data_IF_649509126711
#
_entry.id   IF_649509126711
#
_cell.length_a   1.000
_cell.length_b   1.000
_cell.length_c   1.000
_cell.angle_alpha   90.00
_cell.angle_beta   90.00
_cell.angle_gamma   90.00
#
_symmetry.space_group_name_H-M   'P 1'
#
loop_
_entity.id
_entity.type
_entity.pdbx_description
1 polymer ?
#
# COMPACT_ATOMS: atom_id res chain seq x y z
N UNK A 1 -23.55 -20.04 -3.21
CA UNK A 1 -23.71 -20.92 -2.09
C UNK A 1 -24.76 -20.31 -1.27
N UNK A 2 -25.84 -20.69 -0.23
CA UNK A 2 -26.67 -19.52 0.64
C UNK A 2 -26.11 -19.36 1.66
N UNK A 3 -26.10 -18.01 2.40
CA UNK A 3 -25.42 -17.83 3.30
C UNK A 3 -25.99 -18.46 4.58
N UNK A 4 -27.20 -19.12 4.69
CA UNK A 4 -27.54 -19.84 5.67
C UNK A 4 -26.97 -21.10 5.86
N UNK A 5 -26.66 -21.66 4.44
CA UNK A 5 -25.20 -23.01 4.39
C UNK A 5 -24.15 -22.97 5.02
N UNK A 6 -23.28 -21.64 4.40
CA UNK A 6 -22.19 -21.08 4.97
C UNK A 6 -22.13 -20.83 6.92
N UNK A 7 -23.52 -20.40 7.39
CA UNK A 7 -23.69 -20.11 8.56
C UNK A 7 -23.41 -21.11 9.65
N UNK A 8 -24.27 -22.57 8.88
CA UNK A 8 -24.45 -23.87 9.81
C UNK A 8 -23.10 -24.55 9.67
N UNK A 9 -22.51 -24.13 8.42
CA UNK A 9 -21.09 -25.11 7.94
C UNK A 9 -19.66 -24.58 9.07
N UNK A 10 -19.78 -23.15 9.35
CA UNK A 10 -18.58 -22.31 10.21
C UNK A 10 -19.37 -22.87 11.71
N UNK A 11 -20.83 -23.50 12.14
CA UNK A 11 -21.33 -23.90 13.10
C UNK A 11 -20.95 -25.42 13.32
N UNK A 12 -20.56 -26.23 12.07
CA UNK A 12 -20.82 -27.02 12.30
C UNK A 12 -19.16 -27.89 12.48
N UNK A 13 -18.51 -26.82 11.34
CA UNK A 13 -17.11 -27.58 11.56
C UNK A 13 -16.05 -26.98 12.46
N UNK A 14 -16.27 -25.74 13.16
CA UNK A 14 -15.64 -24.42 13.25
C UNK A 14 -16.22 -24.08 14.65
N UNK A 15 -17.07 -24.20 14.98
CA UNK A 15 -17.78 -24.30 16.47
C UNK A 15 -18.36 -22.89 16.19
N UNK A 16 -18.34 -21.89 15.18
CA UNK A 16 -18.46 -20.78 15.38
C UNK A 16 -20.15 -20.50 15.27
N UNK A 17 -20.34 -19.04 16.24
CA UNK A 17 -22.16 -18.59 16.30
C UNK A 17 -21.80 -17.50 15.42
N UNK A 18 -22.29 -17.61 14.68
CA UNK A 18 -22.63 -17.07 13.21
C UNK A 18 -23.66 -16.81 12.71
N UNK A 19 -24.60 -16.01 12.24
CA UNK A 19 -26.30 -15.97 11.50
C UNK A 19 -25.77 -15.76 10.04
N UNK A 20 -26.95 -16.10 9.17
CA UNK A 20 -27.39 -16.18 8.12
C UNK A 20 -26.95 -14.59 7.49
N UNK A 21 -27.48 -13.63 8.59
CA UNK A 21 -27.81 -12.62 8.19
C UNK A 21 -26.27 -11.40 8.79
N UNK A 22 -25.38 -12.16 9.51
CA UNK A 22 -24.14 -11.84 9.50
C UNK A 22 -22.93 -12.01 8.21
N UNK A 23 -23.63 -13.66 7.78
CA UNK A 23 -22.69 -13.79 6.41
C UNK A 23 -23.01 -12.70 5.40
N UNK A 24 -24.22 -12.59 5.38
CA UNK A 24 -25.03 -11.23 4.36
C UNK A 24 -24.40 -10.22 4.73
N UNK A 25 -24.51 -9.32 5.62
CA UNK A 25 -23.62 -8.39 6.17
C UNK A 25 -22.01 -8.61 5.55
N UNK A 26 -21.50 -9.22 5.16
CA UNK A 26 -20.03 -9.34 4.89
C UNK A 26 -20.32 -9.59 3.37
N UNK A 27 -20.82 -10.12 2.86
CA UNK A 27 -21.29 -10.24 1.21
C UNK A 27 -21.28 -9.04 1.08
N UNK A 28 -22.20 -8.18 1.51
CA UNK A 28 -22.68 -6.72 1.05
C UNK A 28 -21.70 -5.81 1.56
N UNK A 29 -20.65 -6.18 2.21
CA UNK A 29 -19.19 -4.93 2.94
C UNK A 29 -19.72 -4.20 3.85
N UNK A 30 -20.96 -4.60 4.58
CA UNK A 30 -21.77 -4.11 5.30
C UNK A 30 -20.75 -4.30 7.06
N UNK A 31 -20.24 -5.25 6.92
CA UNK A 31 -19.36 -5.49 7.74
C UNK A 31 -18.62 -6.64 7.79
N UNK A 32 -16.72 -6.71 8.51
CA UNK A 32 -15.97 -7.31 7.68
C UNK A 32 -15.98 -8.32 8.84
N UNK A 33 -15.36 -9.59 8.57
CA UNK A 33 -15.10 -10.64 9.11
C UNK A 33 -13.73 -10.50 9.76
N UNK A 34 -13.92 -11.29 11.11
CA UNK A 34 -12.27 -11.22 12.14
C UNK A 34 -11.48 -12.16 11.03
N UNK A 35 -10.08 -12.25 11.54
CA UNK A 35 -9.40 -12.94 10.73
C UNK A 35 -9.76 -14.87 11.02
N UNK A 36 -10.54 -14.70 12.39
CA UNK A 36 -10.91 -16.24 12.68
C UNK A 36 -11.42 -16.66 11.60
N UNK A 37 -12.40 -16.03 11.68
CA UNK A 37 -13.95 -16.35 11.19
C UNK A 37 -13.69 -16.09 9.38
N UNK A 38 -12.82 -15.47 9.14
CA UNK A 38 -12.45 -15.37 7.20
C UNK A 38 -11.56 -16.76 7.11
N UNK A 39 -10.45 -17.01 7.94
CA UNK A 39 -10.02 -18.52 7.84
C UNK A 39 -10.96 -19.13 7.87
N UNK A 40 -12.03 -19.51 8.84
CA UNK A 40 -13.15 -20.83 8.75
C UNK A 40 -14.10 -20.90 7.01
N UNK A 41 -14.44 -19.39 6.96
CA UNK A 41 -14.94 -18.84 5.69
C UNK A 41 -14.17 -19.58 4.98
N UNK A 42 -12.58 -19.40 4.62
CA UNK A 42 -11.88 -19.88 3.24
C UNK A 42 -12.04 -21.35 3.31
N UNK A 43 -12.20 -22.05 4.83
CA UNK A 43 -12.38 -23.61 4.55
C UNK A 43 -14.44 -24.20 4.14
N UNK A 44 -14.58 -23.35 4.63
CA UNK A 44 -16.30 -23.77 4.54
C UNK A 44 -16.48 -23.59 2.72
N UNK A 45 -15.92 -22.60 2.49
CA UNK A 45 -16.21 -22.16 0.80
C UNK A 45 -15.14 -23.09 -0.02
N UNK A 46 -14.48 -23.55 0.27
CA UNK A 46 -13.56 -24.53 -0.25
C UNK A 46 -11.99 -23.12 -0.89
N UNK A 47 -11.77 -22.47 -0.76
CA UNK A 47 -10.73 -21.01 -1.25
C UNK A 47 -9.86 -20.95 -0.75
N UNK A 48 -9.16 -19.68 -0.78
CA UNK A 48 -7.52 -19.76 -0.21
C UNK A 48 -8.34 -18.21 0.24
N UNK A 49 -7.89 -17.92 1.56
CA UNK A 49 -8.82 -16.51 2.40
C UNK A 49 -8.00 -15.27 1.72
N UNK A 50 -7.01 -15.47 0.96
CA UNK A 50 -7.11 -14.40 -0.33
C UNK A 50 -8.29 -13.99 -1.41
N UNK A 51 -9.02 -15.28 -1.86
CA UNK A 51 -9.30 -14.74 -2.47
C UNK A 51 -11.01 -14.20 -2.17
N UNK A 52 -11.43 -14.57 -0.91
CA UNK A 52 -11.88 -13.69 -0.28
C UNK A 52 -12.18 -11.66 0.25
N UNK A 53 -10.89 -11.40 0.18
CA UNK A 53 -10.17 -10.38 0.12
C UNK A 53 -10.24 -9.87 -1.35
N UNK A 54 -11.02 -8.78 -1.50
CA UNK A 54 -10.77 -8.15 -2.66
C UNK A 54 -9.89 -7.23 -3.48
N UNK A 55 -9.33 -6.77 -1.95
CA UNK A 55 -7.67 -6.09 -2.11
C UNK A 55 -7.30 -6.63 -0.61
N UNK A 56 -6.13 -7.06 -0.63
CA UNK A 56 -5.58 -6.58 0.68
C UNK A 56 -5.07 -4.94 0.96
N UNK A 57 -5.46 -4.43 2.02
CA UNK A 57 -5.11 -2.84 2.24
C UNK A 57 -4.53 -2.83 3.26
N UNK A 58 -4.42 -4.12 4.28
CA UNK A 58 -4.03 -3.87 5.60
C UNK A 58 -2.85 -4.82 5.51
N UNK A 59 -1.38 -4.16 6.39
CA UNK A 59 -1.01 -5.62 6.65
C UNK A 59 -1.31 -6.92 7.25
N UNK A 60 -2.38 -7.17 8.40
CA UNK A 60 -2.95 -7.88 8.37
C UNK A 60 -3.52 -8.76 7.37
N UNK A 61 -4.30 -8.64 6.23
CA UNK A 61 -5.24 -8.85 5.84
C UNK A 61 -4.07 -9.68 4.44
N UNK A 62 -3.16 -8.68 4.30
CA UNK A 62 -1.52 -9.57 3.39
C UNK A 62 -1.37 -10.67 4.02
N UNK A 63 -0.96 -10.75 5.28
CA UNK A 63 -0.53 -11.60 5.59
C UNK A 63 -1.43 -13.37 5.80
N UNK A 64 -2.78 -12.64 5.77
CA UNK A 64 -4.37 -13.70 6.01
C UNK A 64 -4.17 -14.29 4.42
N UNK A 65 -3.82 -13.83 3.25
CA UNK A 65 -4.37 -14.02 2.56
C UNK A 65 -2.95 -14.76 1.97
N UNK A 66 -1.81 -14.45 2.71
CA UNK A 66 -0.12 -15.81 2.20
C UNK A 66 -0.41 -17.08 3.37
N UNK A 67 -1.52 -16.93 4.34
CA UNK A 67 -1.72 -18.14 5.27
C UNK A 67 0.04 -17.86 5.91
N UNK A 68 0.10 -16.63 6.26
CA UNK A 68 1.00 -16.63 7.31
C UNK A 68 0.55 -16.30 9.00
N UNK A 69 1.57 -17.05 9.62
CA UNK A 69 1.32 -17.22 11.51
C UNK A 69 1.95 -16.30 11.74
N UNK A 70 1.19 -14.49 12.67
CA UNK A 70 2.29 -13.73 13.25
C UNK A 70 3.45 -13.92 13.75
N UNK A 71 3.16 -15.47 14.46
CA UNK A 71 5.14 -15.53 14.67
C UNK A 71 5.97 -16.00 14.44
N UNK A 72 5.30 -16.28 12.83
CA UNK A 72 6.58 -17.25 11.57
C UNK A 72 6.72 -15.78 10.90
N UNK A 73 6.17 -15.24 10.82
CA UNK A 73 6.52 -13.75 10.18
C UNK A 73 7.13 -12.71 11.04
N UNK A 74 6.92 -12.58 12.29
CA UNK A 74 8.02 -11.37 13.20
C UNK A 74 9.43 -12.54 13.69
N UNK A 75 9.20 -13.77 13.40
CA UNK A 75 10.44 -14.97 12.97
C UNK A 75 11.16 -14.51 12.15
N UNK A 76 10.98 -14.35 11.15
CA UNK A 76 11.19 -14.13 9.68
C UNK A 76 11.92 -12.72 9.84
N UNK A 77 10.89 -11.35 10.39
CA UNK A 77 11.56 -10.48 10.79
C UNK A 77 12.70 -9.96 11.46
N UNK A 78 12.90 -10.75 12.34
CA UNK A 78 13.48 -11.06 13.74
C UNK A 78 13.43 -10.13 14.87
N UNK A 79 11.80 -9.86 15.02
CA UNK A 79 11.07 -9.25 16.17
C UNK A 79 10.19 -10.63 16.60
N UNK A 80 9.52 -9.87 17.99
CA UNK A 80 8.99 -10.34 18.97
C UNK A 80 7.59 -9.97 18.36
N UNK A 81 6.44 -11.54 18.20
CA UNK A 81 5.19 -11.27 17.76
C UNK A 81 4.42 -10.31 17.88
N UNK A 82 4.49 -10.38 19.68
CA UNK A 82 4.00 -8.73 20.07
C UNK A 82 4.47 -7.88 19.70
N UNK A 83 5.58 -7.68 19.44
CA UNK A 83 6.00 -6.00 18.64
C UNK A 83 5.66 -6.15 17.12
N UNK A 84 5.16 -7.06 16.28
CA UNK A 84 4.65 -7.14 15.24
C UNK A 84 3.06 -7.20 15.20
N UNK A 85 2.21 -7.60 15.96
CA UNK A 85 1.15 -7.92 16.08
C UNK A 85 0.71 -6.28 16.80
N UNK A 86 1.65 -5.66 17.46
CA UNK A 86 1.51 -3.96 17.79
C UNK A 86 1.38 -3.28 16.23
N UNK A 87 2.43 -3.04 15.43
CA UNK A 87 2.43 -3.12 14.26
C UNK A 87 1.32 -2.97 13.33
N UNK A 88 0.60 -4.51 13.23
CA UNK A 88 -0.96 -4.73 12.39
C UNK A 88 -1.88 -3.71 13.50
N UNK A 89 -1.67 -4.31 14.81
CA UNK A 89 -2.87 -3.18 15.12
C UNK A 89 -2.94 -1.46 15.13
N UNK A 90 -1.86 -1.00 15.03
CA UNK A 90 -1.72 0.29 14.93
C UNK A 90 -1.53 0.65 13.48
N UNK A 91 -1.34 -0.04 12.61
CA UNK A 91 -1.20 0.53 11.03
C UNK A 91 0.27 0.98 11.19
N UNK A 92 0.91 1.13 11.72
CA UNK A 92 1.85 1.98 11.29
C UNK A 92 3.67 1.39 11.26
N UNK A 93 4.37 1.43 10.55
CA UNK A 93 5.30 0.06 10.70
C UNK A 93 6.60 1.30 11.60
N UNK A 94 6.85 0.64 12.35
CA UNK A 94 8.36 0.66 12.89
C UNK A 94 9.49 -0.35 13.37
N UNK A 95 9.71 -0.77 12.02
CA UNK A 95 11.12 -1.59 12.30
C UNK A 95 11.60 -0.90 11.17
N UNK A 96 13.23 -1.48 11.03
CA UNK A 96 13.78 -0.83 10.09
C UNK A 96 13.81 -0.95 9.07
N UNK A 97 14.88 -0.35 7.53
CA UNK A 97 14.47 -0.60 6.12
C UNK A 97 14.64 -2.34 5.80
N UNK A 98 15.69 -3.08 6.41
CA UNK A 98 15.87 -4.23 5.90
C UNK A 98 14.55 -4.91 6.61
N UNK A 99 13.73 -5.20 7.15
CA UNK A 99 12.83 -5.20 8.18
C UNK A 99 11.46 -5.37 7.21
N UNK A 100 11.75 -4.12 6.62
CA UNK A 100 10.49 -3.48 5.34
C UNK A 100 10.48 -4.18 4.21
N UNK A 101 11.80 -4.74 3.29
CA UNK A 101 12.24 -5.29 2.56
C UNK A 101 12.18 -7.00 2.72
N UNK A 102 12.24 -7.09 3.63
CA UNK A 102 12.08 -8.88 4.42
C UNK A 102 10.58 -9.26 4.19
N UNK A 103 10.07 -7.76 4.81
CA UNK A 103 8.20 -8.26 4.90
C UNK A 103 7.78 -8.06 3.56
N UNK A 104 8.22 -7.09 2.62
CA UNK A 104 7.42 -6.86 1.28
C UNK A 104 7.70 -8.54 0.66
N UNK A 105 9.40 -9.01 0.85
CA UNK A 105 9.72 -10.43 0.26
C UNK A 105 8.71 -11.51 0.85
N UNK A 106 8.29 -11.46 2.37
CA UNK A 106 7.59 -12.39 2.65
C UNK A 106 6.50 -12.51 2.12
N UNK A 107 5.78 -11.21 2.28
CA UNK A 107 4.27 -10.93 2.27
C UNK A 107 4.08 -11.40 0.46
N UNK A 108 5.06 -11.13 -0.19
CA UNK A 108 5.00 -10.98 -1.72
C UNK A 108 4.22 -9.66 -2.35
N UNK A 109 4.69 -8.63 -1.80
CA UNK A 109 3.72 -7.37 -1.74
C UNK A 109 5.00 -6.25 -2.49
N UNK A 110 4.01 -5.36 -3.40
CA UNK A 110 4.66 -4.26 -3.63
C UNK A 110 5.38 -3.28 -2.29
N UNK A 111 6.40 -2.60 -2.86
CA UNK A 111 6.52 -1.16 -2.06
C UNK A 111 5.77 -0.24 -1.89
N UNK A 112 4.54 -0.19 -3.06
CA UNK A 112 3.23 0.46 -3.26
C UNK A 112 2.40 -0.16 -2.16
N UNK A 113 2.16 -1.19 -2.13
CA UNK A 113 1.05 -1.99 -1.28
C UNK A 113 1.71 -1.79 0.05
N UNK A 114 3.16 -1.92 0.64
CA UNK A 114 3.58 -1.80 1.93
C UNK A 114 3.48 -0.37 2.52
N UNK A 115 3.57 0.78 1.46
CA UNK A 115 3.39 2.23 1.64
C UNK A 115 1.60 2.51 2.04
N UNK A 116 1.13 1.82 1.86
CA UNK A 116 -0.44 2.47 1.41
C UNK A 116 -1.00 1.35 3.04
N UNK A 117 -0.53 0.17 3.08
CA UNK A 117 -0.87 -0.62 4.48
C UNK A 117 -0.43 0.46 5.84
N UNK A 118 1.00 0.97 5.26
CA UNK A 118 1.39 1.73 6.95
C UNK A 118 1.01 2.86 6.70
N UNK A 119 0.24 3.39 5.98
CA UNK A 119 0.14 4.86 5.79
C UNK A 119 0.73 5.89 6.05
N UNK A 120 1.80 5.54 5.23
CA UNK A 120 3.17 6.63 5.15
C UNK A 120 2.94 7.10 3.51
N UNK A 121 1.98 7.30 2.83
CA UNK A 121 1.93 7.50 1.80
C UNK A 121 1.91 9.45 1.50
N UNK A 122 1.80 9.79 2.81
CA UNK A 122 1.25 11.41 2.70
C UNK A 122 2.51 11.64 2.80
N UNK A 123 3.43 10.98 3.76
CA UNK A 123 4.86 11.14 4.32
C UNK A 123 5.87 11.31 2.86
N UNK A 124 5.38 10.14 2.10
CA UNK A 124 6.46 10.34 0.22
C UNK A 124 6.07 10.98 -0.10
N UNK A 125 4.59 11.08 -0.16
CA UNK A 125 4.01 12.74 -1.31
C UNK A 125 4.64 14.02 -1.26
N UNK A 126 4.83 14.19 0.50
CA UNK A 126 5.39 15.46 1.00
C UNK A 126 6.61 15.74 0.59
N UNK A 127 7.63 14.53 0.48
CA UNK A 127 9.20 14.56 0.38
C UNK A 127 10.02 14.22 -1.07
N UNK A 128 8.32 13.56 -1.66
CA UNK A 128 8.75 13.77 -3.72
C UNK A 128 8.31 14.97 -3.98
N UNK A 129 7.45 15.73 -3.48
CA UNK A 129 6.97 17.06 -3.98
C UNK A 129 8.31 18.16 -3.55
N UNK A 130 8.74 17.82 -2.26
CA UNK A 130 10.13 18.35 -2.51
C UNK A 130 10.98 18.56 -2.88
N UNK A 131 11.24 16.94 -3.24
CA UNK A 131 12.33 16.47 -3.88
C UNK A 131 12.73 17.08 -5.52
N UNK A 132 11.20 17.43 -6.09
CA UNK A 132 10.86 17.18 -7.22
C UNK A 132 10.89 19.11 -7.72
N UNK A 133 10.45 19.84 -6.70
CA UNK A 133 10.25 20.89 -6.74
C UNK A 133 11.44 21.84 -6.32
N UNK A 134 12.64 21.15 -5.49
CA UNK A 134 13.79 21.88 -5.17
C UNK A 134 14.79 21.26 -5.63
N UNK A 135 15.65 20.50 -4.76
CA UNK A 135 17.20 19.66 -5.25
C UNK A 135 16.85 18.07 -5.02
N UNK A 136 16.58 17.35 -5.98
CA UNK A 136 16.54 16.18 -5.57
C UNK A 136 17.51 15.29 -4.84
N UNK A 137 18.70 15.35 -5.38
CA UNK A 137 19.68 14.60 -4.82
C UNK A 137 19.56 14.90 -2.96
N UNK A 138 19.47 15.65 -2.14
CA UNK A 138 19.20 16.11 -0.99
C UNK A 138 17.92 14.82 -0.54
N UNK A 139 17.32 14.79 -1.25
CA UNK A 139 15.87 13.78 -0.94
C UNK A 139 15.88 12.21 -1.03
N UNK A 140 16.92 11.66 -1.87
CA UNK A 140 17.42 10.63 -2.06
C UNK A 140 17.62 9.73 -0.38
N UNK A 141 18.25 10.13 0.27
CA UNK A 141 18.54 9.57 1.43
C UNK A 141 17.02 9.39 2.79
N UNK A 142 16.25 10.61 2.55
CA UNK A 142 15.17 10.89 3.08
C UNK A 142 13.90 9.46 2.46
N UNK A 143 13.85 9.20 1.25
CA UNK A 143 13.44 8.39 0.82
C UNK A 143 13.90 6.94 0.55
N UNK A 144 14.73 6.86 0.52
CA UNK A 144 15.25 5.56 0.70
C UNK A 144 15.61 4.97 1.66
N UNK A 145 15.27 5.44 3.01
CA UNK A 145 15.07 5.34 3.87
C UNK A 145 13.32 4.40 4.13
N UNK A 146 12.38 5.55 3.88
CA UNK A 146 10.97 5.26 3.81
C UNK A 146 10.57 3.97 3.04
N UNK A 147 11.17 4.02 1.63
CA UNK A 147 10.53 3.26 0.64
C UNK A 147 11.68 1.39 0.53
N UNK A 148 11.20 0.45 0.91
CA UNK A 148 12.10 -0.94 0.60
C UNK A 148 12.37 -1.13 -0.88
N UNK A 149 13.42 -0.09 -1.35
CA UNK A 149 13.35 0.07 -2.92
C UNK A 149 14.60 -0.23 -2.98
N UNK A 150 15.98 -0.22 -3.72
CA UNK A 150 17.55 0.01 -4.11
C UNK A 150 17.63 1.37 -4.18
N UNK A 151 18.51 1.94 -3.16
CA UNK A 151 19.10 3.15 -3.37
C UNK A 151 19.38 4.20 -5.09
N UNK A 152 20.05 2.83 -5.73
CA UNK A 152 19.84 3.41 -6.95
C UNK A 152 18.74 3.60 -8.39
N UNK A 153 18.16 2.60 -7.62
CA UNK A 153 16.41 3.00 -8.01
C UNK A 153 15.92 4.12 -7.91
N UNK A 154 15.95 4.60 -6.96
CA UNK A 154 15.58 5.90 -6.24
C UNK A 154 16.22 7.11 -6.79
N UNK A 155 17.33 6.50 -6.58
CA UNK A 155 18.20 7.82 -7.74
C UNK A 155 17.70 7.89 -8.81
N UNK A 156 17.80 7.63 -9.58
CA UNK A 156 17.75 6.97 -11.01
C UNK A 156 16.10 7.89 -10.82
N UNK A 157 14.88 7.43 -10.45
CA UNK A 157 13.64 7.51 -10.29
C UNK A 157 13.63 9.07 -9.94
N UNK A 158 14.02 9.72 -9.04
CA UNK A 158 14.26 10.64 -7.94
C UNK A 158 14.38 12.33 -9.11
N UNK A 159 15.69 11.62 -10.31
CA UNK A 159 16.08 12.04 -11.32
C UNK A 159 15.16 12.54 -12.52
N UNK A 160 14.48 11.55 -12.82
CA UNK A 160 13.66 11.69 -14.14
C UNK A 160 12.68 12.37 -13.71
N UNK A 161 11.82 12.13 -12.69
CA UNK A 161 10.72 12.82 -12.05
C UNK A 161 11.13 14.20 -12.19
N UNK A 162 11.86 14.77 -11.35
CA UNK A 162 12.74 16.44 -11.40
C UNK A 162 12.55 16.75 -13.22
N UNK A 163 13.05 15.87 -13.61
CA UNK A 163 13.38 16.21 -15.40
C UNK A 163 12.65 16.03 -16.10
N UNK A 164 10.96 15.60 -15.58
CA UNK A 164 9.83 15.69 -16.56
C UNK A 164 9.27 16.94 -16.00
N UNK A 165 9.25 17.06 -14.39
CA UNK A 165 8.84 18.37 -13.82
C UNK A 165 9.48 19.33 -14.55
N UNK A 166 10.70 19.25 -14.44
CA UNK A 166 11.34 20.91 -15.29
C UNK A 166 10.87 21.08 -16.46
N UNK A 167 10.95 19.65 -17.78
CA UNK A 167 10.32 20.01 -18.57
C UNK A 167 8.81 20.54 -18.93
N UNK A 168 8.34 20.24 -18.09
CA UNK A 168 6.88 20.64 -18.15
C UNK A 168 6.81 22.17 -17.88
N UNK A 169 8.01 22.80 -16.60
CA UNK A 169 7.81 24.26 -16.47
C UNK A 169 8.33 25.04 -17.65
N UNK A 170 9.61 24.40 -18.16
CA UNK A 170 10.29 25.28 -19.43
C UNK A 170 9.17 25.05 -20.44
N UNK A 171 8.32 24.04 -20.59
CA UNK A 171 7.50 24.19 -22.18
C UNK A 171 6.24 25.21 -21.84
N UNK A 172 5.58 25.68 -20.39
CA UNK A 172 5.00 26.35 -20.11
C UNK A 172 5.17 27.54 -20.32
N UNK A 173 7.28 27.70 -19.98
CA UNK A 173 7.65 29.06 -20.48
C UNK A 173 7.37 29.57 -21.84
N UNK A 174 7.67 28.28 -22.94
CA UNK A 174 7.98 28.86 -24.51
C UNK A 174 6.40 29.37 -24.88
N UNK A 175 5.79 28.80 -24.65
CA UNK A 175 4.38 28.96 -25.42
C UNK A 175 3.60 30.33 -25.15
N UNK A 176 3.95 30.93 -23.28
CA UNK A 176 3.77 32.29 -22.77
C UNK A 176 4.31 33.13 -23.99
N UNK A 177 4.94 33.06 -24.56
CA UNK A 177 5.97 34.12 -25.72
C UNK A 177 5.31 34.19 -26.25
N UNK A 178 4.39 33.67 -26.85
CA UNK A 178 3.67 33.15 -28.21
C UNK A 178 2.24 34.11 -28.12
N UNK A 179 1.22 34.36 -27.08
CA UNK A 179 0.02 34.82 -26.84
C UNK A 179 -1.04 34.74 -26.02
N UNK A 180 -1.74 36.14 -25.54
CA UNK A 180 -2.73 35.94 -24.51
C UNK A 180 -3.33 34.75 -24.09
N UNK A 181 -3.60 35.03 -23.14
CA UNK A 181 -4.89 34.52 -22.32
C UNK A 181 -4.70 32.76 -22.00
N UNK A 182 -3.69 32.09 -21.23
CA UNK A 182 -3.78 31.07 -20.51
C UNK A 182 -2.89 30.92 -18.67
N UNK A 183 -2.76 32.43 -18.80
CA UNK A 183 -1.68 32.02 -17.19
C UNK A 183 -2.57 30.92 -15.95
N UNK A 184 -3.67 30.51 -16.15
CA UNK A 184 -4.24 30.11 -15.48
C UNK A 184 -3.63 27.97 -15.43
N UNK A 185 -3.79 27.85 -16.77
CA UNK A 185 -3.75 25.96 -17.20
C UNK A 185 -2.63 26.15 -16.80
N UNK A 186 -1.36 26.49 -16.76
CA UNK A 186 0.29 25.92 -16.90
C UNK A 186 0.52 25.90 -15.34
N UNK A 187 0.20 26.59 -14.12
CA UNK A 187 -0.06 26.54 -12.89
C UNK A 187 -0.56 25.26 -12.42
N UNK A 188 -1.78 25.25 -13.55
CA UNK A 188 -2.60 23.60 -13.17
C UNK A 188 -1.88 22.55 -13.30
N UNK A 189 -1.74 22.34 -14.45
CA UNK A 189 -0.71 20.96 -14.82
C UNK A 189 0.40 20.65 -14.06
N UNK A 190 1.30 21.63 -13.60
CA UNK A 190 2.18 21.16 -12.55
C UNK A 190 1.08 21.20 -11.59
N UNK A 191 0.45 21.62 -10.82
CA UNK A 191 -0.25 21.29 -9.70
C UNK A 191 -0.59 19.93 -9.71
N UNK A 192 -1.09 18.88 -11.22
CA UNK A 192 -2.09 17.89 -11.15
C UNK A 192 -1.09 16.47 -11.13
N UNK A 193 0.27 17.33 -11.62
CA UNK A 193 1.40 16.22 -11.89
C UNK A 193 2.09 16.50 -10.32
N UNK A 194 2.02 17.24 -9.22
CA UNK A 194 2.33 17.20 -7.82
C UNK A 194 1.34 16.33 -7.08
N UNK A 195 -0.02 16.58 -7.81
CA UNK A 195 -0.68 15.79 -6.67
C UNK A 195 -0.62 14.56 -7.07
N UNK A 196 -0.81 13.89 -8.17
CA UNK A 196 -0.15 12.57 -8.77
C UNK A 196 1.25 12.17 -8.52
N UNK A 197 1.96 12.86 -8.00
CA UNK A 197 4.02 12.48 -7.90
C UNK A 197 3.97 11.13 -7.48
N UNK A 198 3.51 10.58 -6.49
CA UNK A 198 3.11 9.25 -6.12
C UNK A 198 3.20 8.39 -6.90
N UNK A 199 2.01 8.60 -7.58
CA UNK A 199 1.56 7.56 -8.92
C UNK A 199 3.09 7.41 -10.24
N UNK A 200 3.28 8.45 -10.37
CA UNK A 200 4.14 8.98 -11.43
C UNK A 200 5.81 8.10 -10.88
N UNK A 201 6.01 8.19 -9.57
CA UNK A 201 7.17 7.64 -8.93
C UNK A 201 6.90 6.42 -8.99
N UNK A 202 5.67 5.64 -8.34
CA UNK A 202 5.55 4.26 -9.32
C UNK A 202 5.96 3.26 -10.25
N UNK A 203 5.31 4.11 -10.88
CA UNK A 203 5.25 4.01 -12.80
C UNK A 203 6.60 4.23 -13.12
N UNK A 204 7.25 4.91 -12.57
CA UNK A 204 8.89 5.23 -12.97
C UNK A 204 9.74 4.10 -12.69
N UNK A 205 9.12 3.81 -11.14
CA UNK A 205 9.39 2.43 -10.81
C UNK A 205 9.52 1.19 -11.39
N UNK A 206 8.55 1.34 -12.24
CA UNK A 206 8.20 0.08 -12.81
C UNK A 206 7.25 -0.81 -11.74
N UNK A 207 6.47 -0.43 -10.89
CA UNK A 207 5.25 -0.99 -9.87
C UNK A 207 3.97 -0.43 -10.10
#
# INVERSE_FOLDING_TARGET
MAPGHVAYGLGAQYGMRVTAETVMAWERGTALPGERELMALAGVLWCAPGDLLAAASTLREHRIARDLAVDDLARTLGMTASAYQRIEESGRWRGNERQAVALCDALDMSAAQFLTATGRNEELAGLLTRAVTTRWQAYVRPVDKLVPLDRILVQNVLEQLHADYQALMVSTLSWNTTGRDRAGTAGEEGREFLDRVVEEFWRTAGI
#
